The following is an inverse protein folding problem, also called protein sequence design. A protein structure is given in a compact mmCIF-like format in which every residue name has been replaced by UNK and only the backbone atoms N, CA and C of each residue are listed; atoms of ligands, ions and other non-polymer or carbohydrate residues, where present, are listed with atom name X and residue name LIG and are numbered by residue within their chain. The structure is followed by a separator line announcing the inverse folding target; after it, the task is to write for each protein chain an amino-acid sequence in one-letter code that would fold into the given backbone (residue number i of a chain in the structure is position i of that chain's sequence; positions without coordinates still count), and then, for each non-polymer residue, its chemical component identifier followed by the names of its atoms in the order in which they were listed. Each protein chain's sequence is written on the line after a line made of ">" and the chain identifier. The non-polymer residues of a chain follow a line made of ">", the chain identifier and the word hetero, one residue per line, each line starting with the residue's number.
data_IF_487589955745
#
_entry.id   IF_487589955745
#
_cell.length_a   1.000
_cell.length_b   1.000
_cell.length_c   1.000
_cell.angle_alpha   90.00
_cell.angle_beta   90.00
_cell.angle_gamma   90.00
#
_symmetry.space_group_name_H-M   'P 1'
#
loop_
_entity.id
_entity.type
_entity.pdbx_description
1 polymer ?
#
# COMPACT_ATOMS: atom_id res chain seq x y z
N UNK A 1 7.35 -2.84 -24.47
CA UNK A 1 8.43 -2.71 -23.01
C UNK A 1 8.23 -1.83 -22.64
N UNK A 2 8.33 -0.35 -22.93
CA UNK A 2 8.04 1.40 -22.11
C UNK A 2 7.09 1.00 -21.16
N UNK A 3 6.46 0.67 -21.20
CA UNK A 3 5.42 0.70 -19.82
C UNK A 3 5.60 -0.36 -18.65
N UNK A 4 6.43 -1.40 -19.39
CA UNK A 4 7.39 -1.85 -17.67
C UNK A 4 8.75 -1.46 -17.20
N UNK A 5 9.40 -0.51 -17.99
CA UNK A 5 10.29 0.42 -17.74
C UNK A 5 10.08 1.55 -16.65
N UNK A 6 8.51 2.27 -16.86
CA UNK A 6 8.00 2.82 -16.50
C UNK A 6 8.55 3.49 -15.13
N UNK A 7 7.74 2.27 -13.74
CA UNK A 7 7.83 2.10 -12.82
C UNK A 7 9.26 1.99 -11.87
N UNK A 8 10.33 1.64 -12.85
CA UNK A 8 11.52 1.27 -12.29
C UNK A 8 12.57 2.24 -12.76
N UNK A 9 12.01 3.38 -13.60
CA UNK A 9 12.27 4.66 -14.29
C UNK A 9 12.03 5.71 -12.99
N UNK A 10 10.83 5.74 -12.60
CA UNK A 10 10.17 6.15 -11.46
C UNK A 10 11.06 5.98 -10.05
N UNK A 11 11.14 5.17 -9.90
CA UNK A 11 11.84 4.59 -8.46
C UNK A 11 13.39 4.77 -8.38
N UNK A 12 13.98 4.72 -10.15
CA UNK A 12 15.70 5.38 -10.14
C UNK A 12 15.52 6.98 -9.94
N UNK A 13 14.61 7.53 -10.62
CA UNK A 13 14.26 9.16 -9.90
C UNK A 13 14.18 9.64 -9.12
N UNK A 14 13.41 8.70 -8.12
CA UNK A 14 13.27 9.21 -6.89
C UNK A 14 14.40 8.83 -6.26
N UNK A 15 15.05 7.53 -6.08
CA UNK A 15 16.59 7.25 -5.39
C UNK A 15 17.42 8.52 -6.02
N UNK A 16 17.67 9.30 -7.10
CA UNK A 16 18.37 10.08 -7.28
C UNK A 16 18.01 11.52 -6.65
N UNK A 17 16.70 11.45 -6.81
CA UNK A 17 16.18 12.97 -5.74
C UNK A 17 16.63 13.09 -4.56
N UNK A 18 16.58 11.59 -3.57
CA UNK A 18 16.19 11.61 -2.75
C UNK A 18 18.64 11.47 -2.13
N UNK A 19 19.05 11.40 -3.24
CA UNK A 19 20.32 11.06 -3.02
C UNK A 19 21.48 12.43 -2.91
N UNK A 20 20.18 13.36 -3.88
CA UNK A 20 20.51 14.94 -4.15
C UNK A 20 20.38 15.45 -3.13
N UNK A 21 19.19 14.92 -2.37
CA UNK A 21 18.83 15.61 -0.95
C UNK A 21 19.81 15.34 0.30
N UNK A 22 20.67 14.49 0.33
CA UNK A 22 21.28 14.17 1.07
C UNK A 22 22.18 15.05 2.18
N UNK A 23 22.40 16.48 2.10
CA UNK A 23 22.92 17.50 2.52
C UNK A 23 21.83 18.66 2.97
N UNK A 24 20.48 18.66 2.67
CA UNK A 24 19.83 19.25 3.09
C UNK A 24 18.85 18.88 5.12
N UNK A 25 18.81 19.93 5.49
CA UNK A 25 18.02 19.46 6.64
C UNK A 25 16.85 19.99 6.51
N UNK A 26 15.27 18.88 6.40
CA UNK A 26 14.44 19.27 5.98
C UNK A 26 13.99 19.85 8.18
N UNK A 27 14.19 19.52 8.66
CA UNK A 27 14.00 20.85 10.18
C UNK A 27 14.43 22.21 9.89
N UNK A 28 15.36 22.62 9.42
CA UNK A 28 16.01 23.50 9.38
C UNK A 28 14.54 25.18 8.94
N UNK A 29 14.17 25.89 9.88
CA UNK A 29 13.22 26.48 9.89
C UNK A 29 14.30 28.03 9.86
N UNK A 30 14.35 28.71 8.26
CA UNK A 30 14.27 30.45 7.97
C UNK A 30 13.40 31.22 7.99
N UNK A 31 12.94 31.78 9.07
CA UNK A 31 11.44 32.76 9.22
C UNK A 31 12.03 33.93 7.78
N UNK A 32 13.23 34.65 7.58
CA UNK A 32 13.69 35.59 7.23
C UNK A 32 13.60 34.89 5.24
N UNK A 33 13.33 33.45 5.08
CA UNK A 33 12.75 33.79 3.78
C UNK A 33 12.01 32.30 3.46
N UNK A 34 10.65 32.76 4.99
CA UNK A 34 9.50 32.62 4.38
C UNK A 34 8.88 33.00 3.30
N UNK A 35 8.04 31.97 2.45
CA UNK A 35 7.26 32.35 1.55
C UNK A 35 8.32 33.06 0.31
N UNK A 36 9.27 32.85 0.11
CA UNK A 36 10.02 32.99 -0.44
C UNK A 36 9.96 32.30 -1.96
N UNK A 37 9.71 32.74 -3.17
CA UNK A 37 9.73 32.02 -4.46
C UNK A 37 10.60 30.98 -5.10
N UNK A 38 10.46 30.51 -6.31
CA UNK A 38 12.05 29.74 -6.72
C UNK A 38 12.86 30.62 -6.77
N UNK A 39 14.27 29.85 -5.93
CA UNK A 39 15.17 30.89 -6.63
C UNK A 39 16.63 29.03 -6.84
N UNK A 40 17.91 30.19 -7.16
CA UNK A 40 18.90 29.17 -7.46
C UNK A 40 19.29 28.58 -6.05
N UNK A 41 18.85 29.15 -4.90
CA UNK A 41 19.68 28.77 -3.20
C UNK A 41 18.21 27.75 -3.17
N UNK A 42 16.67 28.46 -3.25
CA UNK A 42 15.64 27.12 -3.43
C UNK A 42 15.03 27.24 -4.45
N UNK A 43 15.06 26.08 -4.91
CA UNK A 43 14.71 25.71 -6.42
C UNK A 43 13.28 25.57 -6.32
N UNK A 44 12.91 25.29 -5.31
CA UNK A 44 10.81 25.00 -5.32
C UNK A 44 10.50 26.07 -4.41
N UNK A 45 11.36 27.05 -3.60
CA UNK A 45 10.83 27.82 -3.18
C UNK A 45 10.46 27.33 -1.70
N UNK A 46 10.17 28.16 -0.51
CA UNK A 46 10.11 28.11 0.70
C UNK A 46 8.76 27.92 1.69
N UNK A 47 8.44 27.22 2.47
CA UNK A 47 7.14 27.18 3.14
C UNK A 47 7.10 27.77 4.27
N UNK A 48 5.60 28.26 4.82
CA UNK A 48 5.40 29.28 5.31
C UNK A 48 6.29 29.76 6.61
N UNK A 49 6.97 28.38 7.34
CA UNK A 49 8.06 28.33 8.23
C UNK A 49 9.24 28.44 7.73
N UNK A 50 9.26 28.89 6.70
CA UNK A 50 11.16 29.13 6.14
C UNK A 50 11.76 27.88 5.71
N UNK A 51 10.72 26.88 5.76
CA UNK A 51 11.71 25.47 5.74
C UNK A 51 11.71 25.48 3.78
N UNK A 52 12.94 25.01 3.29
CA UNK A 52 12.80 24.45 1.89
C UNK A 52 12.38 23.58 1.75
N UNK A 53 11.32 23.36 0.37
CA UNK A 53 10.01 22.60 -0.28
C UNK A 53 10.68 21.48 -0.72
N UNK A 54 12.04 21.56 -0.90
CA UNK A 54 12.82 20.46 -1.81
C UNK A 54 13.38 19.72 -1.11
N UNK A 55 13.56 20.32 0.27
CA UNK A 55 14.40 19.56 1.30
C UNK A 55 13.48 18.55 2.33
N UNK A 56 11.97 19.05 2.08
CA UNK A 56 11.47 18.51 3.42
C UNK A 56 10.68 17.56 2.09
N UNK A 57 10.42 17.73 0.64
CA UNK A 57 9.61 16.97 -0.65
C UNK A 57 10.86 15.58 -0.23
N UNK A 58 12.04 15.88 -0.26
CA UNK A 58 13.16 14.75 -0.51
C UNK A 58 13.50 13.87 0.71
N UNK A 59 12.81 14.67 1.90
CA UNK A 59 13.34 14.01 3.75
C UNK A 59 11.96 13.10 3.75
N UNK A 60 11.09 13.58 2.97
CA UNK A 60 9.45 12.76 2.90
C UNK A 60 9.46 11.85 2.69
N UNK A 61 9.71 11.78 1.15
CA UNK A 61 10.04 10.99 -0.16
C UNK A 61 10.36 9.49 0.48
N UNK A 62 11.09 9.66 1.46
CA UNK A 62 12.41 7.87 1.70
C UNK A 62 11.02 7.61 2.55
N UNK A 63 10.76 8.56 3.65
CA UNK A 63 9.83 8.07 4.86
C UNK A 63 8.56 7.82 4.85
N UNK A 64 8.23 8.05 3.47
CA UNK A 64 6.88 7.70 3.15
C UNK A 64 6.96 6.71 2.29
N UNK A 65 7.69 6.29 1.58
CA UNK A 65 7.30 5.25 0.71
C UNK A 65 7.99 3.96 1.56
N UNK A 66 8.71 3.47 2.58
CA UNK A 66 9.01 3.05 3.71
C UNK A 66 7.72 3.10 4.46
N UNK A 67 7.05 4.14 4.77
CA UNK A 67 5.99 3.75 5.86
C UNK A 67 4.64 2.99 4.52
N UNK A 68 4.51 3.20 3.35
CA UNK A 68 3.63 2.86 2.04
C UNK A 68 4.27 1.40 2.03
N UNK A 69 5.27 0.85 1.67
CA UNK A 69 5.68 -0.39 1.67
C UNK A 69 5.39 -1.28 2.76
N UNK A 70 5.39 -0.56 4.14
CA UNK A 70 5.28 -1.40 5.13
C UNK A 70 3.82 -1.61 5.33
N UNK A 71 2.65 -0.62 5.19
CA UNK A 71 1.45 -0.54 4.83
C UNK A 71 0.83 -1.68 4.13
N UNK A 72 1.25 -1.50 2.96
CA UNK A 72 1.03 -2.88 1.57
C UNK A 72 1.57 -3.96 1.88
N UNK A 73 2.41 -4.27 2.34
CA UNK A 73 2.49 -5.94 2.92
C UNK A 73 1.92 -5.82 3.76
N UNK A 74 1.59 -5.56 5.41
CA UNK A 74 0.88 -6.01 5.77
C UNK A 74 -0.41 -6.11 5.98
N UNK A 75 -0.65 -5.17 4.62
CA UNK A 75 -2.27 -5.35 4.36
C UNK A 75 -2.36 -6.97 3.39
N UNK A 76 -1.43 -7.01 2.42
CA UNK A 76 -1.14 -8.15 1.67
C UNK A 76 -1.55 -8.89 2.64
N UNK A 77 -0.13 -9.36 3.69
CA UNK A 77 -0.18 -10.23 4.54
C UNK A 77 -1.20 -11.10 5.49
N UNK A 78 -2.24 -10.04 5.40
CA UNK A 78 -3.47 -10.10 6.36
C UNK A 78 -4.22 -10.37 5.06
N UNK A 79 -4.48 -9.35 3.99
CA UNK A 79 -6.25 -9.57 3.32
C UNK A 79 -5.97 -10.81 2.56
N UNK A 80 -4.87 -11.30 1.94
CA UNK A 80 -4.56 -12.42 0.78
C UNK A 80 -5.31 -13.72 1.71
N UNK A 81 -4.58 -13.86 2.87
CA UNK A 81 -4.92 -14.99 3.58
C UNK A 81 -6.60 -14.69 4.09
N UNK A 82 -7.22 -13.67 4.72
CA UNK A 82 -8.48 -13.72 4.65
C UNK A 82 -9.12 -14.05 3.49
N UNK A 83 -8.88 -13.54 2.21
CA UNK A 83 -9.82 -13.43 1.09
C UNK A 83 -9.79 -15.01 0.91
N UNK A 84 -8.46 -15.54 0.61
CA UNK A 84 -8.54 -16.87 0.19
C UNK A 84 -9.30 -17.80 1.21
N UNK A 85 -9.39 -17.64 2.38
CA UNK A 85 -9.90 -18.68 3.48
C UNK A 85 -11.70 -17.90 3.09
N UNK A 86 -11.80 -16.78 3.09
CA UNK A 86 -13.23 -16.57 2.59
C UNK A 86 -13.83 -17.40 1.05
N UNK A 87 -13.15 -16.65 -0.35
CA UNK A 87 -13.48 -17.78 -1.20
C UNK A 87 -13.05 -19.11 -0.90
N UNK A 88 -12.66 -19.71 -0.39
CA UNK A 88 -12.07 -21.59 0.33
C UNK A 88 -13.40 -21.64 0.40
N UNK A 89 -14.17 -20.99 1.83
CA UNK A 89 -14.93 -21.92 2.87
C UNK A 89 -16.90 -21.15 2.54
N UNK A 90 -16.72 -20.61 0.67
CA UNK A 90 -17.93 -20.17 0.48
C UNK A 90 -18.68 -19.74 0.69
N UNK A 91 -20.09 -18.90 0.91
CA UNK A 91 -20.98 -18.89 1.63
C UNK A 91 -20.78 -17.59 2.23
N UNK A 92 -21.07 -18.04 3.34
CA UNK A 92 -21.41 -16.95 4.98
C UNK A 92 -20.19 -16.13 4.83
N UNK A 93 -18.76 -17.01 5.10
CA UNK A 93 -17.43 -16.40 5.31
C UNK A 93 -17.16 -15.05 4.49
N UNK A 94 -17.38 -16.06 3.32
CA UNK A 94 -17.08 -14.70 1.96
C UNK A 94 -17.88 -13.68 2.42
N UNK A 95 -19.18 -13.49 2.27
CA UNK A 95 -20.05 -12.31 2.67
C UNK A 95 -19.77 -11.48 3.29
N UNK A 96 -19.04 -12.11 4.90
CA UNK A 96 -18.99 -11.53 6.27
C UNK A 96 -17.73 -11.01 6.04
N UNK A 97 -16.69 -11.54 5.40
CA UNK A 97 -15.34 -10.63 5.20
C UNK A 97 -15.42 -9.48 4.12
N UNK A 98 -16.49 -9.79 2.68
CA UNK A 98 -16.80 -8.69 2.06
C UNK A 98 -17.66 -7.47 2.77
N UNK A 99 -18.58 -8.13 3.64
CA UNK A 99 -19.03 -6.90 4.29
C UNK A 99 -18.59 -6.43 5.67
N UNK A 100 -17.01 -6.54 5.92
CA UNK A 100 -16.33 -5.84 6.30
C UNK A 100 -15.24 -5.27 5.57
N UNK A 101 -15.33 -5.56 4.38
CA UNK A 101 -14.20 -4.53 3.60
C UNK A 101 -15.57 -3.53 2.85
N UNK A 102 -16.20 -3.76 2.81
CA UNK A 102 -17.26 -2.74 2.76
C UNK A 102 -17.61 -1.49 3.33
N UNK A 103 -17.63 -2.10 4.85
CA UNK A 103 -17.48 -1.02 5.61
C UNK A 103 -16.67 0.28 6.25
N UNK A 104 -15.29 -0.69 5.95
CA UNK A 104 -13.85 -0.40 5.89
C UNK A 104 -13.53 0.47 5.06
N UNK A 105 -13.85 0.36 3.57
CA UNK A 105 -13.77 1.34 2.41
C UNK A 105 -15.09 2.33 3.03
N UNK A 106 -15.99 1.99 2.96
CA UNK A 106 -16.93 3.55 3.20
C UNK A 106 -16.60 4.54 3.52
N UNK A 107 -15.43 4.54 4.94
CA UNK A 107 -14.87 5.62 5.52
C UNK A 107 -13.33 5.52 4.88
N UNK A 108 -13.11 6.69 4.47
CA UNK A 108 -12.18 7.91 4.16
C UNK A 108 -10.94 7.05 5.05
N UNK A 109 -9.67 6.25 4.43
CA UNK A 109 -8.44 6.57 5.73
C UNK A 109 -7.73 7.29 6.08
N UNK A 110 -7.94 8.51 5.49
CA UNK A 110 -7.54 9.32 5.74
C UNK A 110 -8.14 10.71 6.66
N UNK A 111 -9.40 10.40 6.76
CA UNK A 111 -10.11 10.89 7.56
C UNK A 111 -10.07 10.42 9.15
N UNK A 112 -10.05 8.69 9.13
CA UNK A 112 -9.19 7.95 10.62
C UNK A 112 -8.42 8.09 10.98
N UNK A 113 -6.84 8.70 10.20
CA UNK A 113 -5.80 8.94 10.19
C UNK A 113 -6.32 10.37 11.35
N UNK A 114 -6.53 11.50 10.40
CA UNK A 114 -7.00 12.55 11.12
C UNK A 114 -7.22 12.37 12.59
N UNK A 115 -8.27 12.08 12.84
CA UNK A 115 -9.08 11.84 13.66
C UNK A 115 -8.45 11.38 15.05
N UNK A 116 -7.58 9.80 14.66
CA UNK A 116 -7.03 9.39 15.87
C UNK A 116 -5.65 10.22 16.42
N UNK A 117 -4.86 10.77 15.16
CA UNK A 117 -4.00 11.62 15.21
C UNK A 117 -4.12 12.90 15.82
N UNK A 118 -5.07 13.30 15.66
CA UNK A 118 -6.03 14.40 16.78
C UNK A 118 -5.73 13.99 18.06
N UNK A 119 -6.51 13.05 18.49
CA UNK A 119 -6.92 12.16 19.27
C UNK A 119 -5.50 12.01 20.27
N UNK A 120 -4.51 11.84 20.00
CA UNK A 120 -2.79 11.45 20.64
C UNK A 120 -2.51 13.03 20.79
N UNK A 121 -1.77 12.68 21.95
CA UNK A 121 -1.14 13.92 22.63
C UNK A 121 0.36 14.04 21.86
N UNK A 122 0.85 13.39 21.72
CA UNK A 122 1.78 13.07 20.60
C UNK A 122 1.70 11.94 19.40
N UNK A 123 1.34 12.86 18.33
CA UNK A 123 1.44 11.84 17.12
C UNK A 123 2.75 11.66 16.49
N UNK A 124 2.80 10.33 16.36
CA UNK A 124 3.97 9.98 15.49
C UNK A 124 3.93 9.16 14.27
N UNK A 125 4.96 8.48 13.50
CA UNK A 125 4.84 7.72 12.35
C UNK A 125 4.14 6.52 12.65
N UNK A 126 4.06 5.29 13.77
CA UNK A 126 3.78 4.73 14.09
C UNK A 126 2.60 4.97 14.40
N UNK A 127 2.13 5.52 14.90
CA UNK A 127 0.20 5.88 14.64
C UNK A 127 -0.31 6.12 13.61
N UNK A 128 0.36 6.57 12.48
CA UNK A 128 -0.18 6.72 11.03
C UNK A 128 0.13 5.38 10.43
N UNK A 129 0.82 4.21 10.55
CA UNK A 129 1.36 3.32 10.55
C UNK A 129 0.24 2.56 10.58
N UNK A 130 -0.40 2.06 12.29
CA UNK A 130 -1.46 1.06 12.65
C UNK A 130 -2.69 1.70 11.95
N UNK A 131 -3.19 3.24 12.14
CA UNK A 131 -4.39 3.86 10.90
C UNK A 131 -4.38 2.72 9.39
N UNK A 132 -3.32 2.96 9.12
CA UNK A 132 -3.37 2.51 7.30
C UNK A 132 -3.35 1.50 7.45
N UNK A 133 -2.29 0.38 8.17
CA UNK A 133 -2.52 -1.11 8.24
C UNK A 133 -4.13 -1.19 8.88
N UNK A 134 -4.76 -0.95 9.47
CA UNK A 134 -5.91 -1.33 9.60
C UNK A 134 -7.27 -1.53 8.59
N UNK A 135 -6.74 -0.21 7.88
CA UNK A 135 -7.47 -0.36 6.44
C UNK A 135 -7.45 -1.04 5.47
N UNK A 136 -5.56 -1.08 5.33
CA UNK A 136 -5.13 -1.84 3.78
C UNK A 136 -5.37 -3.12 3.61
N UNK A 137 -6.05 -4.04 4.57
CA UNK A 137 -6.08 -5.20 3.89
C UNK A 137 -7.57 -5.63 3.02
N UNK A 138 -8.14 -4.82 3.51
CA UNK A 138 -9.77 -4.95 2.79
C UNK A 138 -9.32 -4.81 1.19
N UNK A 139 -8.82 -3.99 0.54
CA UNK A 139 -8.68 -4.11 -0.63
C UNK A 139 -7.65 -5.57 -1.36
N UNK A 140 -6.63 -6.30 -0.43
CA UNK A 140 -6.68 -6.95 -0.49
C UNK A 140 -7.04 -8.50 -0.51
N UNK A 141 -8.20 -8.20 0.60
CA UNK A 141 -8.83 -9.28 0.62
C UNK A 141 -9.98 -9.62 0.18
N UNK A 142 -10.43 -8.82 -1.21
CA UNK A 142 -11.34 -8.18 -1.90
C UNK A 142 -10.81 -8.74 -3.12
N UNK A 143 -9.53 -8.49 -3.35
CA UNK A 143 -9.24 -9.14 -4.70
C UNK A 143 -8.90 -10.18 -4.78
N UNK A 144 -8.19 -11.13 -3.88
CA UNK A 144 -8.08 -12.26 -3.66
C UNK A 144 -9.50 -13.02 -3.62
N UNK A 145 -10.77 -12.95 -3.48
CA UNK A 145 -11.70 -12.81 -3.45
C UNK A 145 -12.31 -13.29 -4.85
N UNK A 146 -12.15 -11.74 -5.55
CA UNK A 146 -12.32 -11.65 -6.88
C UNK A 146 -11.46 -12.42 -7.84
N UNK A 147 -10.20 -12.74 -7.47
CA UNK A 147 -9.25 -13.44 -8.60
C UNK A 147 -9.47 -15.52 -8.05
N UNK A 148 -10.23 -15.30 -6.66
CA UNK A 148 -10.63 -16.72 -6.25
C UNK A 148 -11.75 -17.38 -7.00
N UNK A 149 -12.45 -16.48 -7.22
CA UNK A 149 -13.82 -16.86 -7.87
C UNK A 149 -13.41 -17.19 -9.38
N UNK A 150 -13.04 -16.66 -9.85
CA UNK A 150 -12.50 -16.79 -11.15
C UNK A 150 -11.45 -18.15 -11.69
N UNK A 151 -10.57 -18.21 -10.42
CA UNK A 151 -9.70 -19.22 -10.41
C UNK A 151 -11.18 -20.60 -10.02
N UNK A 152 -11.64 -20.86 -9.18
CA UNK A 152 -12.75 -21.73 -9.40
C UNK A 152 -13.84 -22.09 -10.11
N UNK A 153 -13.95 -21.02 -11.00
CA UNK A 153 -14.87 -21.28 -12.06
C UNK A 153 -13.61 -21.79 -13.46
N UNK A 154 -12.54 -21.63 -13.93
CA UNK A 154 -11.53 -22.16 -14.39
C UNK A 154 -12.08 -23.91 -14.75
N UNK A 155 -11.69 -23.92 -16.21
CA UNK A 155 -11.60 -25.26 -16.66
C UNK A 155 -10.23 -26.44 -16.08
N UNK A 156 -9.26 -25.71 -15.68
CA UNK A 156 -8.63 -27.03 -15.15
C UNK A 156 -8.78 -27.13 -13.89
N UNK A 157 -9.76 -26.62 -12.59
CA UNK A 157 -9.80 -26.97 -11.58
C UNK A 157 -11.88 -27.95 -11.77
N UNK A 158 -12.44 -27.72 -12.94
CA UNK A 158 -13.27 -28.33 -12.71
C UNK A 158 -13.10 -29.84 -13.73
N UNK A 159 -11.99 -29.82 -14.34
CA UNK A 159 -11.19 -30.89 -14.97
C UNK A 159 -10.60 -32.21 -13.53
N UNK A 160 -10.01 -31.08 -12.55
CA UNK A 160 -9.04 -31.43 -11.50
C UNK A 160 -10.23 -32.09 -10.49
N UNK A 161 -11.00 -31.37 -10.28
CA UNK A 161 -12.28 -32.06 -9.43
C UNK A 161 -13.35 -33.52 -10.05
N UNK A 162 -13.37 -33.32 -11.55
CA UNK A 162 -14.12 -34.52 -12.43
C UNK A 162 -12.90 -35.82 -12.36
N UNK A 163 -11.50 -35.41 -11.57
CA UNK A 163 -10.66 -36.31 -11.44
C UNK A 163 -10.26 -36.71 -9.67
N UNK A 164 -11.78 -36.29 -9.28
CA UNK A 164 -11.77 -36.51 -7.69
C UNK A 164 -10.79 -35.68 -6.81
N UNK A 165 -10.09 -34.92 -7.13
CA UNK A 165 -9.20 -33.99 -6.15
C UNK A 165 -9.61 -33.01 -5.69
N UNK A 166 -9.75 -33.17 -4.34
CA UNK A 166 -10.26 -31.99 -2.76
C UNK A 166 -9.53 -30.77 -3.50
N UNK A 167 -10.69 -29.60 -2.88
CA UNK A 167 -10.14 -28.24 -2.99
C UNK A 167 -8.78 -28.04 -2.43
N UNK A 168 -8.33 -28.46 -1.23
CA UNK A 168 -7.00 -29.06 -0.90
C UNK A 168 -6.05 -29.17 -1.53
N UNK A 169 -6.16 -29.89 -2.05
CA UNK A 169 -5.09 -30.45 -3.74
C UNK A 169 -5.13 -29.94 -4.87
N UNK A 170 -6.18 -29.02 -5.24
CA UNK A 170 -6.22 -28.49 -5.93
C UNK A 170 -5.58 -26.78 -5.77
N UNK A 171 -5.55 -26.34 -4.88
CA UNK A 171 -4.30 -25.39 -4.58
C UNK A 171 -3.33 -25.55 -4.23
N UNK A 172 -2.67 -26.69 -3.70
CA UNK A 172 -1.39 -27.33 -3.42
C UNK A 172 -0.40 -27.37 -5.09
N UNK A 173 -1.67 -27.90 -5.65
CA UNK A 173 -1.12 -28.32 -7.23
C UNK A 173 -0.86 -27.60 -7.99
N UNK A 174 -1.99 -26.20 -8.08
CA UNK A 174 -1.40 -25.25 -9.01
C UNK A 174 -0.46 -24.54 -8.46
N UNK A 175 -0.23 -24.18 -6.55
CA UNK A 175 1.12 -23.70 -5.96
C UNK A 175 2.13 -24.14 -6.29
N UNK A 176 2.61 -25.59 -7.41
CA UNK A 176 3.66 -26.31 -7.44
C UNK A 176 3.80 -26.42 -9.28
N UNK A 177 3.02 -26.23 -9.99
CA UNK A 177 2.66 -26.29 -11.35
C UNK A 177 2.87 -24.90 -12.03
N UNK A 178 2.87 -23.95 -11.52
CA UNK A 178 3.23 -22.37 -12.09
C UNK A 178 4.73 -22.64 -12.86
N UNK A 179 5.40 -23.56 -12.79
CA UNK A 179 7.11 -23.71 -13.09
C UNK A 179 7.47 -24.22 -14.26
N UNK A 180 5.65 -24.64 -15.27
CA UNK A 180 5.61 -25.46 -16.00
C UNK A 180 4.89 -24.97 -17.78
N UNK A 181 4.19 -23.90 -17.59
CA UNK A 181 3.96 -23.08 -18.19
C UNK A 181 4.71 -21.57 -18.66
#
# INVERSE_FOLDING_TARGET
>A
MMRRALPLLVLVALAVAVLLARGLDPAHLDPAVAWAGPSRAHPLGCAEAGADVLSVVAASLVRGIALAACVALTGFGIGVPLGALGVYRHGIAERAVLRVCDLLQAFPSFLLALVILAAVRSPSRVHLYFVFALTAWAPFARLAIVEGRVLREAAFVEAARALGRSAGQIVRLHQRGGEQV
#
